data_IF_080861926401
#
_entry.id   IF_080861926401
#
_cell.length_a   1.000
_cell.length_b   1.000
_cell.length_c   1.000
_cell.angle_alpha   90.00
_cell.angle_beta   90.00
_cell.angle_gamma   90.00
#
_symmetry.space_group_name_H-M   'P 1'
#
loop_
_entity.id
_entity.type
_entity.pdbx_description
1 polymer ?
#
# COMPACT_ATOMS: atom_id res chain seq x y z
N UNK A 1 9.39 -14.77 9.71
CA UNK A 1 9.80 -14.90 8.15
C UNK A 1 9.60 -16.19 7.19
N UNK A 2 8.90 -16.15 6.19
CA UNK A 2 9.29 -17.60 5.66
C UNK A 2 10.54 -17.63 5.01
N UNK A 3 10.89 -19.91 5.09
CA UNK A 3 11.99 -20.49 4.72
C UNK A 3 11.93 -20.76 3.20
N UNK A 4 12.84 -19.45 3.05
CA UNK A 4 12.26 -19.42 0.97
C UNK A 4 13.41 -20.30 1.13
N UNK A 5 14.64 -20.72 1.58
CA UNK A 5 15.47 -22.21 1.07
C UNK A 5 14.40 -23.37 0.91
N UNK A 6 13.34 -23.76 1.75
CA UNK A 6 12.60 -24.98 1.44
C UNK A 6 11.59 -24.54 0.62
N UNK A 7 10.69 -23.54 -0.07
CA UNK A 7 10.39 -23.01 -1.42
C UNK A 7 11.35 -23.95 -2.32
N UNK A 8 12.41 -22.92 -2.32
CA UNK A 8 13.57 -23.57 -3.60
C UNK A 8 13.77 -24.71 -3.60
N UNK A 9 13.68 -25.43 -2.95
CA UNK A 9 14.08 -26.88 -2.64
C UNK A 9 12.79 -27.51 -2.90
N UNK A 10 11.64 -26.66 -2.79
CA UNK A 10 10.26 -27.59 -3.10
C UNK A 10 10.63 -28.98 -4.71
N UNK A 11 9.64 -30.11 -4.91
CA UNK A 11 9.68 -30.58 -6.20
C UNK A 11 8.42 -30.45 -6.91
N UNK A 12 8.60 -28.57 -6.78
CA UNK A 12 7.39 -28.53 -8.26
C UNK A 12 8.30 -27.62 -9.01
N UNK A 13 7.35 -26.94 -10.08
CA UNK A 13 8.20 -26.16 -11.26
C UNK A 13 8.85 -25.36 -10.47
N UNK A 14 9.79 -24.50 -11.64
CA UNK A 14 10.35 -22.94 -11.10
C UNK A 14 9.43 -22.28 -11.01
N UNK A 15 8.12 -22.25 -12.07
CA UNK A 15 7.35 -20.90 -12.33
C UNK A 15 6.48 -21.15 -10.82
N UNK A 16 5.85 -22.39 -9.87
CA UNK A 16 5.26 -22.69 -8.68
C UNK A 16 5.94 -21.72 -7.94
N UNK A 17 7.65 -22.21 -7.90
CA UNK A 17 8.79 -21.83 -6.52
C UNK A 17 8.75 -20.24 -7.17
N UNK A 18 8.70 -19.88 -8.09
CA UNK A 18 8.80 -17.97 -8.11
C UNK A 18 7.06 -17.53 -7.86
N UNK A 19 6.62 -17.91 -7.97
CA UNK A 19 5.32 -17.17 -8.15
C UNK A 19 5.21 -17.70 -6.02
N UNK A 20 5.92 -18.18 -5.45
CA UNK A 20 5.25 -18.42 -4.07
C UNK A 20 6.57 -17.87 -3.35
N UNK A 21 7.67 -17.87 -3.92
CA UNK A 21 8.34 -16.37 -3.37
C UNK A 21 8.50 -15.09 -3.44
N UNK A 22 8.12 -14.75 -4.67
CA UNK A 22 6.93 -13.61 -4.90
C UNK A 22 5.69 -12.96 -3.56
N UNK A 23 5.64 -13.78 -3.55
CA UNK A 23 4.56 -13.87 -2.16
C UNK A 23 4.90 -13.81 -0.93
N UNK A 24 5.81 -14.37 -0.41
CA UNK A 24 6.66 -14.56 0.29
C UNK A 24 7.31 -13.05 0.57
N UNK A 25 8.16 -13.07 -0.47
CA UNK A 25 8.84 -11.57 -0.41
C UNK A 25 7.86 -10.19 -0.60
N UNK A 26 6.77 -10.44 -0.99
CA UNK A 26 5.99 -9.42 -0.58
C UNK A 26 5.47 -9.26 0.65
N UNK A 27 5.25 -10.15 1.53
CA UNK A 27 4.63 -10.54 2.76
C UNK A 27 6.13 -10.11 3.37
N UNK A 28 6.95 -9.86 3.56
CA UNK A 28 8.41 -9.71 3.85
C UNK A 28 8.11 -8.20 4.11
N UNK A 29 8.39 -7.81 3.04
CA UNK A 29 8.54 -6.20 2.12
C UNK A 29 7.36 -5.26 3.10
N UNK A 30 5.90 -6.13 2.82
CA UNK A 30 4.74 -4.96 3.68
C UNK A 30 5.13 -4.93 4.98
N UNK A 31 5.59 -6.72 5.93
CA UNK A 31 6.05 -6.71 7.32
C UNK A 31 7.10 -5.12 7.89
N UNK A 32 7.79 -5.53 7.00
CA UNK A 32 9.23 -4.55 7.25
C UNK A 32 8.32 -3.01 6.97
N UNK A 33 7.79 -2.96 6.12
CA UNK A 33 7.49 -1.28 5.66
C UNK A 33 6.50 -0.94 7.55
N UNK A 34 5.18 -1.91 7.48
CA UNK A 34 4.78 -1.46 8.97
C UNK A 34 5.89 -1.37 10.17
N UNK A 35 6.44 -2.12 10.07
CA UNK A 35 7.61 -1.75 11.18
C UNK A 35 8.00 -0.71 11.28
N UNK A 36 8.54 0.12 10.13
CA UNK A 36 8.90 1.17 9.74
C UNK A 36 8.16 2.08 10.30
N UNK A 37 6.69 2.14 9.98
CA UNK A 37 6.50 3.11 10.62
C UNK A 37 5.19 3.07 11.65
N UNK A 38 5.55 1.91 12.32
CA UNK A 38 4.67 1.60 13.31
C UNK A 38 4.16 2.67 14.70
N UNK A 39 5.00 3.75 14.38
CA UNK A 39 4.91 4.40 15.81
C UNK A 39 3.77 5.30 14.91
N UNK A 40 3.31 5.72 13.63
CA UNK A 40 2.05 6.75 13.74
C UNK A 40 0.78 5.47 13.71
N UNK A 41 0.84 4.36 13.85
CA UNK A 41 -0.50 3.78 13.99
C UNK A 41 -0.73 3.47 13.01
N UNK A 42 -0.71 3.24 11.92
CA UNK A 42 -1.32 3.07 10.42
C UNK A 42 -1.18 1.74 9.82
N UNK A 43 -1.65 0.92 9.28
CA UNK A 43 -2.06 0.13 8.26
C UNK A 43 -1.52 0.54 7.37
N UNK A 44 -1.32 -0.98 6.26
CA UNK A 44 -0.94 -0.57 4.76
C UNK A 44 -1.82 0.15 4.18
N UNK A 45 -3.29 -0.60 4.01
CA UNK A 45 -4.31 0.02 3.50
C UNK A 45 -4.75 1.79 3.80
N UNK A 46 -4.41 2.08 4.92
CA UNK A 46 -4.52 3.08 5.65
C UNK A 46 -3.56 4.22 4.81
N UNK A 47 -2.30 3.86 4.52
CA UNK A 47 -0.97 4.51 3.75
C UNK A 47 -1.21 4.85 2.22
N UNK A 48 -1.68 3.38 1.37
CA UNK A 48 -2.34 3.25 0.26
C UNK A 48 -3.24 4.32 -0.06
N UNK A 49 -3.94 4.35 1.42
CA UNK A 49 -5.51 5.36 0.65
C UNK A 49 -4.71 7.03 1.01
N UNK A 50 -3.79 7.30 1.59
CA UNK A 50 -3.43 8.59 1.75
C UNK A 50 -2.22 8.55 0.40
N UNK A 51 -1.41 7.56 0.40
CA UNK A 51 -0.68 7.45 -1.24
C UNK A 51 -1.81 8.12 -2.26
N UNK A 52 -2.80 7.19 -2.54
CA UNK A 52 -3.54 7.47 -3.55
C UNK A 52 -4.40 9.33 -3.25
N UNK A 53 -4.90 9.62 -2.49
CA UNK A 53 -5.17 10.87 -2.43
C UNK A 53 -3.95 12.21 -2.59
N UNK A 54 -2.99 11.51 -2.22
CA UNK A 54 -1.66 12.67 -2.26
C UNK A 54 -1.13 12.77 -3.84
N UNK A 55 -1.27 12.11 -4.75
CA UNK A 55 -1.35 11.81 -6.12
C UNK A 55 -1.93 12.15 -7.26
N UNK A 56 -3.25 11.80 -6.90
CA UNK A 56 -4.44 12.81 -7.36
C UNK A 56 -4.20 13.86 -7.38
N UNK A 57 -4.62 14.46 -8.65
CA UNK A 57 -4.69 16.07 -8.82
C UNK A 57 -6.44 16.14 -8.24
N UNK A 58 -7.10 15.11 -8.33
CA UNK A 58 -8.71 15.24 -7.71
C UNK A 58 -8.78 16.24 -6.70
N UNK A 59 -9.22 16.96 -6.07
CA UNK A 59 -9.51 17.47 -4.64
C UNK A 59 -10.24 16.71 -3.74
N UNK A 60 -11.19 15.78 -4.68
CA UNK A 60 -12.46 15.33 -3.89
C UNK A 60 -12.72 13.90 -5.04
N UNK A 61 -12.22 12.71 -4.21
CA UNK A 61 -12.56 11.45 -4.91
C UNK A 61 -13.20 10.71 -3.82
N UNK A 62 -14.32 10.43 -4.36
CA UNK A 62 -15.64 8.99 -3.57
C UNK A 62 -15.01 8.22 -3.27
N UNK A 63 -15.59 7.43 -2.28
CA UNK A 63 -15.24 6.34 -1.41
C UNK A 63 -14.70 4.56 -2.79
N UNK A 64 -15.77 5.00 -3.60
CA UNK A 64 -16.23 3.85 -4.31
C UNK A 64 -14.48 3.97 -5.52
N UNK A 65 -14.56 4.83 -5.89
CA UNK A 65 -13.17 5.51 -6.89
C UNK A 65 -11.77 5.39 -5.73
N UNK A 66 -11.78 5.42 -4.54
CA UNK A 66 -10.51 4.95 -3.67
C UNK A 66 -10.84 3.12 -3.72
N UNK A 67 -11.58 2.59 -3.84
CA UNK A 67 -11.85 1.49 -3.77
C UNK A 67 -11.56 0.48 -5.27
N UNK A 68 -12.07 1.14 -5.67
CA UNK A 68 -11.38 0.94 -7.87
C UNK A 68 -10.05 0.99 -8.01
N UNK A 69 -9.28 2.20 -7.14
CA UNK A 69 -7.89 2.12 -6.79
C UNK A 69 -7.07 1.09 -6.04
N UNK A 70 -7.56 0.51 -5.47
CA UNK A 70 -6.89 -0.65 -4.45
C UNK A 70 -6.89 -2.05 -5.17
N UNK A 71 -5.58 -2.61 -4.95
CA UNK A 71 -5.21 -3.72 -5.30
C UNK A 71 -5.30 -5.02 -4.90
N UNK A 72 -6.23 -4.73 -3.68
CA UNK A 72 -6.55 -5.66 -2.44
C UNK A 72 -8.81 -5.28 -3.00
N UNK A 73 -9.57 -5.94 -3.21
CA UNK A 73 -10.58 -6.05 -2.96
C UNK A 73 -11.51 -5.57 -1.32
N UNK A 74 -10.68 -4.63 -0.83
CA UNK A 74 -10.68 -4.83 0.41
C UNK A 74 -12.56 -4.01 0.92
N UNK A 75 -12.83 -5.32 1.49
CA UNK A 75 -13.70 -5.02 2.40
C UNK A 75 -13.54 -3.49 3.52
N UNK A 76 -12.23 -3.46 3.84
CA UNK A 76 -11.70 -2.67 4.74
C UNK A 76 -11.61 -1.10 4.58
N UNK A 77 -11.91 -0.75 3.29
CA UNK A 77 -11.13 0.27 2.98
C UNK A 77 -12.54 1.70 3.72
N UNK A 78 -13.91 1.62 3.48
CA UNK A 78 -14.57 2.44 4.82
C UNK A 78 -14.17 2.49 6.27
N UNK A 79 -13.65 1.25 6.50
CA UNK A 79 -13.12 1.51 8.18
C UNK A 79 -11.90 1.95 8.03
N UNK A 80 -10.84 1.86 7.24
CA UNK A 80 -9.65 2.50 7.06
C UNK A 80 -9.56 4.45 6.89
N UNK A 81 -10.76 4.73 5.80
CA UNK A 81 -11.13 5.71 6.23
C UNK A 81 -11.41 6.51 7.06
N UNK A 82 -12.47 5.81 8.23
CA UNK A 82 -12.83 6.22 9.27
C UNK A 82 -11.82 5.99 10.11
N UNK A 83 -11.14 5.15 10.22
CA UNK A 83 -9.59 5.59 11.23
C UNK A 83 -8.94 6.99 10.75
N UNK A 84 -8.41 7.16 9.38
CA UNK A 84 -8.15 8.00 8.93
C UNK A 84 -8.64 9.37 9.22
N UNK A 85 -9.94 9.86 9.51
CA UNK A 85 -10.77 10.56 9.63
C UNK A 85 -10.61 10.82 10.89
N UNK A 86 -10.78 9.96 11.86
CA UNK A 86 -10.70 9.80 13.66
C UNK A 86 -9.29 10.59 13.81
N UNK A 87 -8.38 10.17 13.00
CA UNK A 87 -7.05 10.70 13.15
C UNK A 87 -6.91 12.32 12.35
N UNK A 88 -7.91 12.92 12.04
CA UNK A 88 -7.81 13.81 11.14
C UNK A 88 -7.25 13.83 9.86
N UNK A 89 -6.33 12.93 9.27
CA UNK A 89 -5.67 12.85 8.24
C UNK A 89 -6.65 12.78 7.13
N UNK A 90 -7.77 12.79 6.86
CA UNK A 90 -8.17 13.04 5.93
C UNK A 90 -10.10 13.74 6.69
N UNK A 91 -10.81 13.90 5.59
CA UNK A 91 -11.85 14.92 5.95
C UNK A 91 -12.80 14.11 4.92
N UNK A 92 -13.95 14.05 5.41
CA UNK A 92 -15.01 13.43 4.58
C UNK A 92 -16.57 14.24 4.68
N UNK A 93 -16.69 14.28 2.98
CA UNK A 93 -17.61 15.22 2.55
C UNK A 93 -19.16 14.63 2.20
N UNK A 94 -19.75 14.86 2.42
CA UNK A 94 -21.40 14.16 2.27
C UNK A 94 -21.89 15.15 1.17
N UNK A 95 -22.31 14.52 -0.51
CA UNK A 95 -22.20 15.40 -1.54
C UNK A 95 -23.39 16.30 -1.30
N UNK A 96 -23.66 17.25 -0.82
CA UNK A 96 -24.76 18.55 -1.72
C UNK A 96 -26.22 18.22 -2.22
N UNK A 97 -26.08 17.59 -3.23
CA UNK A 97 -26.62 16.87 -4.52
C UNK A 97 -27.26 15.60 -4.19
N UNK A 98 -26.33 14.90 -3.81
CA UNK A 98 -26.67 13.31 -3.31
C UNK A 98 -25.92 13.26 -2.26
N UNK A 99 -26.88 12.79 -1.16
CA UNK A 99 -26.09 12.42 0.12
C UNK A 99 -25.20 11.06 0.38
N UNK A 100 -25.79 9.99 -0.73
CA UNK A 100 -25.07 8.68 -0.80
C UNK A 100 -23.79 8.71 -1.33
N UNK A 101 -23.58 10.15 -1.80
CA UNK A 101 -22.20 10.07 -2.47
C UNK A 101 -20.92 11.03 -1.49
N UNK A 102 -20.09 10.36 -0.10
CA UNK A 102 -19.17 10.66 -0.07
C UNK A 102 -18.18 11.60 -0.62
N UNK A 103 -17.59 12.74 -1.02
CA UNK A 103 -16.41 12.63 -0.82
C UNK A 103 -15.20 12.51 0.09
N UNK A 104 -14.19 12.25 -0.48
CA UNK A 104 -12.63 12.35 0.62
C UNK A 104 -12.34 13.05 0.22
N UNK A 105 -11.26 13.98 1.10
CA UNK A 105 -9.99 14.93 0.83
C UNK A 105 -8.80 14.80 2.41
N UNK A 106 -7.71 14.65 1.23
CA UNK A 106 -6.55 14.38 2.44
C UNK A 106 -6.61 15.83 3.09
N UNK A 107 -5.94 15.82 4.25
CA UNK A 107 -5.70 17.16 4.91
C UNK A 107 -4.42 17.68 4.67
N UNK A 108 -3.65 18.66 5.37
CA UNK A 108 -2.09 19.36 4.73
C UNK A 108 -1.57 17.62 6.36
N UNK A 109 -2.20 17.57 7.33
CA UNK A 109 -1.53 16.44 8.25
C UNK A 109 -1.38 15.30 7.89
N UNK A 110 -2.42 14.86 7.20
CA UNK A 110 -2.50 13.31 6.46
C UNK A 110 -1.51 13.35 5.35
N UNK A 111 -1.01 14.24 4.83
CA UNK A 111 -0.40 14.95 2.88
C UNK A 111 1.28 14.88 4.10
N UNK A 112 1.04 15.37 4.79
CA UNK A 112 3.05 15.82 5.39
C UNK A 112 3.13 14.25 6.23
N UNK A 113 1.89 13.40 6.76
CA UNK A 113 2.27 11.96 7.22
C UNK A 113 2.53 11.03 6.52
N UNK A 114 1.73 11.04 5.36
CA UNK A 114 2.12 10.33 4.18
C UNK A 114 3.64 10.36 3.60
N UNK A 115 4.10 11.40 3.51
CA UNK A 115 5.34 12.26 2.68
C UNK A 115 6.49 11.63 4.01
N UNK A 116 6.21 11.54 5.00
CA UNK A 116 7.52 10.83 6.37
C UNK A 116 7.08 9.51 6.38
N UNK A 117 6.28 8.78 5.84
CA UNK A 117 6.15 7.07 5.70
C UNK A 117 6.82 6.84 5.00
N UNK A 118 6.49 7.37 3.66
CA UNK A 118 7.07 7.02 1.78
C UNK A 118 8.73 7.35 2.07
N UNK A 119 8.87 8.23 2.19
CA UNK A 119 11.02 8.65 3.01
C UNK A 119 11.36 7.75 3.67
N UNK A 120 10.52 7.04 4.85
CA UNK A 120 11.26 5.51 5.66
C UNK A 120 11.33 4.44 4.70
N UNK A 121 10.15 4.19 4.06
CA UNK A 121 9.37 2.79 3.24
C UNK A 121 10.65 2.93 2.20
N UNK A 122 10.77 4.12 1.14
CA UNK A 122 11.79 4.23 0.10
C UNK A 122 13.58 4.12 0.86
N UNK A 123 13.88 3.24 -0.05
CA UNK A 123 15.18 2.38 -0.30
C UNK A 123 15.60 1.46 1.20
N UNK A 124 14.78 1.30 2.09
CA UNK A 124 14.98 0.48 2.98
C UNK A 124 14.24 -0.89 2.82
N UNK A 125 13.40 -1.13 1.81
CA UNK A 125 12.69 -2.55 1.04
C UNK A 125 13.45 -3.55 0.87
N UNK A 126 14.18 -3.65 0.08
CA UNK A 126 15.27 -4.81 -0.26
C UNK A 126 16.77 -4.58 -0.14
N UNK A 127 17.57 -5.07 -0.13
CA UNK A 127 19.13 -5.12 0.08
C UNK A 127 19.29 -5.63 -1.15
N UNK A 128 19.86 -5.25 -2.32
CA UNK A 128 20.05 -5.67 -3.63
C UNK A 128 21.02 -4.55 -3.88
N UNK A 129 22.13 -4.84 -5.08
CA UNK A 129 22.90 -3.97 -5.57
C UNK A 129 21.97 -3.61 -6.94
N UNK A 130 22.05 -2.25 -7.34
CA UNK A 130 21.97 -1.50 -8.26
C UNK A 130 21.13 -2.46 -9.65
N UNK A 131 22.94 -3.20 -10.19
CA UNK A 131 22.55 -4.74 -11.41
C UNK A 131 21.02 -5.66 -11.24
N UNK A 132 21.44 -6.07 -9.43
CA UNK A 132 19.90 -7.17 -9.22
C UNK A 132 18.87 -6.59 -9.00
N UNK A 133 19.00 -5.44 -8.61
CA UNK A 133 17.61 -4.31 -8.84
C UNK A 133 16.90 -4.06 -10.31
N UNK A 134 17.95 -4.24 -10.93
CA UNK A 134 17.83 -3.84 -12.55
C UNK A 134 16.86 -5.17 -12.99
N UNK A 135 17.99 -6.29 -12.84
CA UNK A 135 17.41 -7.90 -13.56
C UNK A 135 15.95 -8.38 -12.84
N UNK A 136 15.83 -8.21 -11.49
CA UNK A 136 14.51 -8.24 -10.76
C UNK A 136 13.36 -7.45 -11.36
N UNK A 137 13.14 -6.16 -12.04
CA UNK A 137 12.57 -5.72 -12.08
C UNK A 137 11.89 -5.86 -13.76
N UNK A 138 13.17 -5.77 -14.62
CA UNK A 138 12.58 -6.49 -15.78
C UNK A 138 12.16 -7.80 -15.70
N UNK A 139 12.31 -9.06 -15.03
CA UNK A 139 11.67 -10.22 -14.68
C UNK A 139 9.96 -10.22 -14.03
N UNK A 140 10.02 -9.28 -13.43
CA UNK A 140 8.40 -8.40 -12.28
C UNK A 140 7.89 -7.91 -13.31
N UNK A 141 8.22 -7.20 -14.68
CA UNK A 141 7.03 -6.95 -16.03
C UNK A 141 7.18 -7.84 -16.65
N UNK A 142 7.56 -9.10 -16.77
CA UNK A 142 7.62 -9.71 -18.08
C UNK A 142 5.67 -11.11 -17.53
N UNK A 143 5.89 -11.35 -16.61
CA UNK A 143 4.97 -11.93 -15.22
C UNK A 143 3.57 -11.18 -15.49
#
# INVERSE_FOLDING_TARGET
MADKKKIYNLPISNSDKAAFLILCTAQEVQNRSLNLIKEYDLSMTQLTILHILDELPMENITVNQIRDLMVEDSPNVSRALNKLAKKNLVKKERSREDQRVVFITITPAGRDLHKICDKRISGNMIHMTEEQSGILNDLLMEI
#
